data_IF_843921302584
#
_entry.id   IF_843921302584
#
_cell.length_a   1.000
_cell.length_b   1.000
_cell.length_c   1.000
_cell.angle_alpha   90.00
_cell.angle_beta   90.00
_cell.angle_gamma   90.00
#
_symmetry.space_group_name_H-M   'P 1'
#
loop_
_entity.id
_entity.type
_entity.pdbx_description
1 polymer ?
#
# COMPACT_ATOMS: atom_id res chain seq x y z
N UNK A 1 26.86 -33.97 -47.56
CA UNK A 1 25.59 -32.46 -47.61
C UNK A 1 26.52 -31.65 -46.77
N UNK A 2 26.94 -30.34 -47.19
CA UNK A 2 27.18 -29.38 -46.73
C UNK A 2 26.42 -28.36 -46.42
N UNK A 3 26.33 -28.13 -45.33
CA UNK A 3 25.18 -27.11 -44.83
C UNK A 3 25.11 -25.78 -45.02
N UNK A 4 24.30 -25.28 -45.82
CA UNK A 4 24.54 -24.29 -46.17
C UNK A 4 24.63 -22.98 -45.22
N UNK A 5 25.24 -21.77 -45.55
CA UNK A 5 25.36 -20.73 -44.78
C UNK A 5 24.25 -20.09 -43.82
N UNK A 6 22.95 -20.17 -44.82
CA UNK A 6 21.91 -19.76 -44.74
C UNK A 6 20.82 -20.67 -43.50
N UNK A 7 21.50 -21.91 -43.13
CA UNK A 7 20.63 -22.73 -42.44
C UNK A 7 21.39 -22.71 -40.98
N UNK A 8 22.57 -22.29 -40.90
CA UNK A 8 23.14 -21.88 -39.70
C UNK A 8 23.09 -20.76 -39.06
N UNK A 9 22.18 -19.53 -39.87
CA UNK A 9 22.49 -18.45 -39.31
C UNK A 9 20.48 -18.28 -38.57
N UNK A 10 19.62 -19.21 -39.27
CA UNK A 10 18.29 -19.35 -38.58
C UNK A 10 18.45 -20.04 -37.43
N UNK A 11 19.27 -21.01 -37.52
CA UNK A 11 19.94 -21.91 -35.96
C UNK A 11 20.25 -21.45 -34.79
N UNK A 12 21.11 -20.26 -35.42
CA UNK A 12 22.02 -19.20 -34.41
C UNK A 12 20.95 -18.24 -34.25
N UNK A 13 19.88 -17.73 -35.11
CA UNK A 13 18.76 -16.53 -34.79
C UNK A 13 17.87 -16.98 -33.71
N UNK A 14 17.46 -18.34 -34.14
CA UNK A 14 16.42 -18.97 -33.18
C UNK A 14 16.91 -19.42 -31.47
N UNK A 15 18.03 -19.79 -31.15
CA UNK A 15 18.73 -19.86 -30.27
C UNK A 15 19.15 -18.72 -29.72
N UNK A 16 19.65 -17.84 -30.30
CA UNK A 16 19.82 -16.29 -29.83
C UNK A 16 18.16 -15.79 -29.63
N UNK A 17 17.11 -15.29 -30.17
CA UNK A 17 16.00 -15.42 -30.48
C UNK A 17 15.38 -15.83 -28.44
N UNK A 18 15.73 -17.37 -28.25
CA UNK A 18 15.02 -18.14 -27.35
C UNK A 18 15.88 -17.95 -25.69
N UNK A 19 17.22 -17.56 -26.10
CA UNK A 19 18.04 -17.22 -24.61
C UNK A 19 17.82 -15.85 -24.43
N UNK A 20 17.69 -14.90 -25.57
CA UNK A 20 17.09 -13.33 -24.79
C UNK A 20 15.50 -13.35 -24.69
N UNK A 21 14.77 -14.50 -24.79
CA UNK A 21 13.61 -14.70 -24.27
C UNK A 21 13.44 -14.93 -23.14
N UNK A 22 14.54 -16.19 -22.74
CA UNK A 22 14.66 -16.83 -21.56
C UNK A 22 15.13 -15.84 -20.57
N UNK A 23 15.88 -15.41 -20.97
CA UNK A 23 17.13 -14.07 -19.94
C UNK A 23 15.96 -12.81 -20.00
N UNK A 24 15.66 -12.11 -21.05
CA UNK A 24 14.45 -11.49 -20.33
C UNK A 24 13.22 -12.02 -19.47
N UNK A 25 12.38 -12.87 -20.22
CA UNK A 25 11.79 -13.28 -18.57
C UNK A 25 12.36 -13.57 -17.46
N UNK A 26 14.04 -14.30 -17.20
CA UNK A 26 14.68 -14.43 -16.24
C UNK A 26 14.33 -13.02 -15.50
N UNK A 27 15.26 -12.27 -16.30
CA UNK A 27 15.24 -10.97 -15.51
C UNK A 27 14.06 -10.36 -14.78
N UNK A 28 12.73 -10.52 -15.51
CA UNK A 28 11.17 -9.95 -15.26
C UNK A 28 10.91 -10.52 -13.91
N UNK A 29 11.47 -11.97 -13.67
CA UNK A 29 10.99 -12.98 -12.83
C UNK A 29 11.81 -12.49 -11.30
N UNK A 30 13.12 -11.70 -11.11
CA UNK A 30 13.64 -11.22 -9.85
C UNK A 30 13.01 -10.10 -9.43
N UNK A 31 13.23 -10.67 -7.75
CA UNK A 31 12.49 -9.56 -6.96
C UNK A 31 13.24 -8.02 -7.11
N UNK A 32 12.07 -7.12 -7.30
CA UNK A 32 12.77 -6.12 -7.16
C UNK A 32 13.21 -5.34 -5.88
N UNK A 33 14.15 -5.15 -5.59
CA UNK A 33 15.06 -5.53 -4.04
C UNK A 33 15.01 -4.17 -3.89
N UNK A 34 15.02 -3.05 -4.68
CA UNK A 34 14.65 -1.76 -4.44
C UNK A 34 13.79 -1.56 -3.79
N UNK A 35 12.58 -1.48 -4.28
CA UNK A 35 11.39 -1.22 -4.20
C UNK A 35 10.93 -2.06 -2.88
N UNK A 36 11.57 -3.31 -2.48
CA UNK A 36 11.41 -3.81 -0.62
C UNK A 36 12.30 -3.45 0.12
N UNK A 37 13.43 -2.37 0.03
CA UNK A 37 14.22 -1.62 0.59
C UNK A 37 13.38 -1.30 1.93
N UNK A 38 12.11 -0.67 2.12
CA UNK A 38 11.58 -0.28 2.84
C UNK A 38 11.20 -1.43 4.00
N UNK A 39 11.26 -2.56 3.22
CA UNK A 39 10.76 -3.90 4.17
C UNK A 39 12.01 -4.26 5.23
N UNK A 40 13.14 -3.84 4.78
CA UNK A 40 14.38 -4.23 5.13
C UNK A 40 14.88 -3.31 6.13
N UNK A 41 13.90 -2.95 7.29
CA UNK A 41 13.80 -1.84 8.57
C UNK A 41 15.28 -2.41 9.39
N UNK A 42 16.39 -1.40 9.33
CA UNK A 42 17.23 -1.17 10.38
C UNK A 42 17.07 -0.70 11.39
N UNK A 43 17.54 -0.87 12.39
CA UNK A 43 17.12 0.00 13.96
C UNK A 43 17.82 1.51 13.39
N UNK A 44 16.52 2.48 14.12
CA UNK A 44 17.24 3.47 14.00
C UNK A 44 17.35 3.78 15.43
N UNK A 45 18.34 5.02 15.64
CA UNK A 45 18.29 5.63 17.32
C UNK A 45 17.52 6.24 17.30
N UNK A 46 16.95 6.86 16.44
CA UNK A 46 15.88 8.30 16.57
C UNK A 46 14.48 7.61 16.63
N UNK A 47 14.04 7.84 17.74
CA UNK A 47 12.34 6.89 17.98
C UNK A 47 11.40 7.24 17.03
N UNK A 48 11.88 8.93 16.39
CA UNK A 48 11.25 9.64 15.02
C UNK A 48 11.49 8.67 13.85
N UNK A 49 12.48 8.42 13.34
CA UNK A 49 13.01 7.84 12.44
C UNK A 49 12.02 6.33 12.38
N UNK A 50 12.45 5.37 13.67
CA UNK A 50 12.20 4.37 14.18
C UNK A 50 10.56 4.01 13.46
N UNK A 51 9.66 5.09 13.97
CA UNK A 51 8.77 4.78 13.91
C UNK A 51 7.95 5.00 12.34
N UNK A 52 8.43 5.96 11.65
CA UNK A 52 8.71 6.32 10.56
C UNK A 52 8.86 5.36 9.41
N UNK A 53 9.86 4.40 9.47
CA UNK A 53 10.14 3.64 8.64
C UNK A 53 9.43 2.73 8.91
N UNK A 54 8.65 2.33 10.08
CA UNK A 54 7.72 1.33 9.76
C UNK A 54 6.24 2.02 9.21
N UNK A 55 6.16 2.99 10.06
CA UNK A 55 4.95 3.92 9.63
C UNK A 55 4.55 3.87 7.90
N UNK A 56 5.34 3.89 6.77
CA UNK A 56 5.54 4.29 5.04
C UNK A 56 5.22 3.28 4.72
N UNK A 57 4.87 1.50 5.56
CA UNK A 57 4.80 0.41 4.95
C UNK A 57 2.96 0.29 5.46
N UNK A 58 2.71 1.30 5.73
CA UNK A 58 1.05 1.72 5.92
C UNK A 58 0.22 1.37 4.20
N UNK A 59 -0.79 0.75 4.51
CA UNK A 59 -1.44 0.91 3.27
C UNK A 59 -2.44 1.96 2.90
N UNK A 60 -2.58 2.33 1.61
CA UNK A 60 -2.86 3.72 1.20
C UNK A 60 -3.08 3.12 -0.15
N UNK A 61 -4.10 4.04 -1.07
CA UNK A 61 -4.52 4.05 -2.55
C UNK A 61 -3.85 3.74 -3.34
N UNK A 62 -3.95 3.11 -4.38
CA UNK A 62 -3.05 2.95 -5.54
C UNK A 62 -1.35 2.92 -4.83
N UNK A 63 -1.24 2.43 -3.78
CA UNK A 63 0.26 2.65 -3.09
C UNK A 63 0.68 3.93 -3.43
N UNK A 64 0.20 4.99 -3.48
CA UNK A 64 0.54 6.62 -3.84
C UNK A 64 1.64 6.76 -2.71
N UNK A 65 1.46 6.88 -1.35
CA UNK A 65 2.26 6.97 -0.32
C UNK A 65 2.62 8.63 -0.51
N UNK A 66 1.62 9.26 0.31
CA UNK A 66 1.45 10.82 0.18
C UNK A 66 2.12 11.37 1.11
N UNK A 67 3.00 10.65 1.78
CA UNK A 67 3.50 11.32 3.41
C UNK A 67 4.86 12.32 2.93
N UNK A 68 4.51 13.38 3.86
CA UNK A 68 5.52 14.57 4.09
C UNK A 68 5.99 14.21 5.68
N UNK A 69 7.05 14.17 5.65
CA UNK A 69 7.07 14.22 6.98
C UNK A 69 8.09 15.12 7.86
N UNK A 70 8.07 16.27 8.59
CA UNK A 70 8.67 17.09 8.85
C UNK A 70 9.43 17.08 10.39
N UNK A 71 10.30 17.07 10.95
CA UNK A 71 11.06 16.75 12.22
C UNK A 71 10.61 17.96 12.64
N UNK A 72 10.42 17.87 13.84
CA UNK A 72 10.57 19.25 14.79
C UNK A 72 10.91 19.26 16.07
N UNK A 73 12.16 20.06 16.12
CA UNK A 73 12.68 19.98 17.38
C UNK A 73 13.32 18.62 17.44
N UNK A 74 13.23 17.94 18.90
CA UNK A 74 13.51 16.85 19.75
C UNK A 74 12.67 15.40 19.28
N UNK A 75 11.34 15.59 19.76
CA UNK A 75 10.58 15.00 20.19
C UNK A 75 8.92 15.16 19.19
N UNK A 76 8.97 16.49 18.54
CA UNK A 76 8.03 16.78 17.50
C UNK A 76 8.22 15.87 16.30
N UNK A 77 6.65 15.82 15.72
CA UNK A 77 6.60 15.61 13.78
C UNK A 77 5.78 16.48 13.41
N UNK A 78 5.25 17.11 12.37
CA UNK A 78 4.63 17.42 11.57
C UNK A 78 4.02 16.69 10.19
N UNK A 79 2.76 15.77 9.76
CA UNK A 79 2.51 15.05 8.91
C UNK A 79 1.89 16.01 7.80
N UNK A 80 2.28 16.03 6.67
CA UNK A 80 1.24 16.76 5.44
C UNK A 80 1.30 15.34 4.55
N UNK A 81 0.39 16.40 3.71
CA UNK A 81 -0.09 15.57 2.45
C UNK A 81 0.45 15.91 0.88
N UNK A 82 1.54 15.21 0.77
CA UNK A 82 2.03 15.32 -1.11
C UNK A 82 0.95 15.91 -1.81
N UNK A 83 0.51 17.00 -2.38
CA UNK A 83 -0.54 17.14 -2.97
C UNK A 83 -0.51 16.43 -4.34
N UNK A 84 0.25 16.17 -4.99
CA UNK A 84 0.56 15.60 -6.37
C UNK A 84 0.55 13.74 -6.07
N UNK A 85 0.70 13.43 -4.70
CA UNK A 85 -0.08 12.05 -4.55
C UNK A 85 -1.26 11.80 -4.19
N UNK A 86 -2.11 12.74 -4.55
CA UNK A 86 -3.32 12.42 -4.48
C UNK A 86 -4.06 11.61 -5.86
N UNK A 87 -5.19 11.48 -5.63
CA UNK A 87 -6.19 10.75 -6.97
C UNK A 87 -7.61 11.62 -7.45
N UNK A 88 -7.08 12.23 -7.80
CA UNK A 88 -8.44 13.46 -7.97
C UNK A 88 -9.48 12.88 -8.89
N UNK A 89 -9.24 12.13 -9.64
CA UNK A 89 -10.71 10.96 -10.56
C UNK A 89 -11.35 9.96 -9.57
N UNK A 90 -10.23 9.15 -9.09
CA UNK A 90 -10.98 7.95 -8.48
C UNK A 90 -11.08 8.08 -6.48
N UNK A 91 -9.87 9.14 -6.32
CA UNK A 91 -10.86 9.84 -4.72
C UNK A 91 -10.99 11.49 -4.40
N UNK A 92 -11.78 11.91 -5.57
CA UNK A 92 -12.63 13.08 -5.58
C UNK A 92 -12.60 14.52 -4.44
N UNK A 93 -12.87 13.52 -2.97
CA UNK A 93 -12.70 14.12 -1.67
C UNK A 93 -11.46 13.73 -0.80
N UNK A 94 -10.24 13.07 -1.35
CA UNK A 94 -9.28 12.62 -0.80
C UNK A 94 -9.37 12.00 0.35
N UNK A 95 -10.81 11.29 0.44
CA UNK A 95 -11.29 10.60 1.60
C UNK A 95 -9.97 8.92 1.78
N UNK A 96 -10.43 8.41 0.44
CA UNK A 96 -8.84 7.09 0.81
C UNK A 96 -7.56 7.46 1.19
N UNK A 97 -7.11 8.71 0.77
CA UNK A 97 -5.73 9.27 1.12
C UNK A 97 -5.85 9.17 2.40
N UNK A 98 -6.99 10.06 3.40
CA UNK A 98 -7.30 10.11 4.53
C UNK A 98 -7.79 9.09 5.25
N UNK A 99 -7.80 8.18 5.07
CA UNK A 99 -8.38 6.93 5.77
C UNK A 99 -6.69 6.51 5.13
N UNK A 100 -5.54 6.30 4.15
CA UNK A 100 -4.19 6.01 3.97
C UNK A 100 -3.43 6.70 5.55
N UNK A 101 -3.80 7.99 5.59
CA UNK A 101 -3.30 8.50 6.93
C UNK A 101 -3.29 7.99 8.27
N UNK A 102 -4.46 7.65 8.56
CA UNK A 102 -4.92 6.98 9.52
C UNK A 102 -4.36 5.62 9.23
N UNK A 103 -3.99 4.68 8.46
CA UNK A 103 -2.95 3.58 8.67
C UNK A 103 -1.70 4.37 9.18
N UNK A 104 -1.23 5.06 8.52
CA UNK A 104 0.37 5.62 8.47
C UNK A 104 0.11 5.70 10.29
N UNK A 105 -0.30 6.53 10.72
CA UNK A 105 -0.46 6.99 12.31
C UNK A 105 -0.21 6.03 12.86
N UNK A 106 -1.35 5.16 12.97
CA UNK A 106 -1.41 4.20 13.67
C UNK A 106 -0.24 3.21 13.55
N UNK A 107 0.40 2.80 12.95
CA UNK A 107 1.27 2.15 11.94
C UNK A 107 2.51 2.83 13.36
N UNK A 108 2.54 4.33 13.11
CA UNK A 108 3.72 4.84 13.92
C UNK A 108 3.44 5.11 15.25
N UNK A 109 2.33 4.72 15.38
CA UNK A 109 2.34 4.96 17.10
C UNK A 109 2.44 3.58 18.13
N UNK A 110 2.08 2.19 16.95
CA UNK A 110 2.73 0.84 17.25
C UNK A 110 4.24 0.86 17.74
N UNK A 111 4.85 1.04 16.41
CA UNK A 111 6.10 1.10 16.24
C UNK A 111 6.83 2.47 17.21
N UNK A 112 6.23 3.53 17.46
CA UNK A 112 6.98 4.06 19.17
C UNK A 112 7.03 3.71 20.15
N UNK A 113 6.05 2.85 20.32
CA UNK A 113 5.37 1.91 21.66
C UNK A 113 6.31 0.83 21.66
N UNK A 114 7.23 0.44 20.68
CA UNK A 114 7.81 -1.06 20.40
C UNK A 114 9.36 -0.44 21.29
N UNK A 115 9.32 1.05 21.36
CA UNK A 115 10.67 1.51 21.83
C UNK A 115 10.48 2.37 22.75
N UNK A 116 9.34 1.65 23.86
CA UNK A 116 8.33 2.24 25.04
C UNK A 116 8.20 3.70 24.93
N UNK A 117 7.61 4.40 23.58
CA UNK A 117 7.86 5.79 23.75
C UNK A 117 6.13 5.64 23.46
N UNK A 118 5.26 6.79 24.01
CA UNK A 118 3.87 6.76 23.46
C UNK A 118 4.14 8.41 22.59
N UNK A 119 3.12 7.86 21.97
CA UNK A 119 2.86 8.91 20.60
C UNK A 119 1.46 9.18 20.75
N UNK A 120 1.91 11.13 21.16
CA UNK A 120 0.89 11.56 20.84
C UNK A 120 -0.01 12.26 19.66
N UNK A 121 -1.16 12.15 19.04
CA UNK A 121 -1.56 12.03 18.25
C UNK A 121 -2.44 13.52 18.18
N UNK A 122 -2.07 14.80 16.90
CA UNK A 122 -3.26 16.18 17.17
C UNK A 122 -3.82 16.07 16.05
N UNK A 123 -5.00 15.60 15.13
CA UNK A 123 -4.95 15.05 14.56
C UNK A 123 -6.02 16.45 13.61
N UNK A 124 -5.48 17.20 12.57
CA UNK A 124 -5.82 17.99 11.59
C UNK A 124 -5.41 19.64 12.61
N UNK A 125 -4.51 19.97 13.36
CA UNK A 125 -4.33 21.16 14.28
C UNK A 125 -4.44 22.53 13.88
N UNK A 126 -4.89 22.41 12.51
CA UNK A 126 -5.05 23.80 11.43
C UNK A 126 -6.81 23.49 11.21
N UNK A 127 -7.41 22.19 11.48
CA UNK A 127 -8.88 22.09 11.15
C UNK A 127 -9.02 21.57 9.89
N UNK A 128 -9.97 20.88 10.04
CA UNK A 128 -10.12 20.37 8.29
C UNK A 128 -10.66 21.16 7.27
N UNK A 129 -10.41 20.94 5.93
CA UNK A 129 -10.30 21.45 4.58
C UNK A 129 -11.88 21.43 4.35
N UNK A 130 -12.81 22.62 4.95
CA UNK A 130 -14.20 22.77 4.95
C UNK A 130 -14.99 23.13 3.47
N UNK A 131 -14.41 23.73 2.99
CA UNK A 131 -14.41 24.39 1.81
C UNK A 131 -14.88 23.87 0.83
N UNK A 132 -13.20 23.11 0.55
CA UNK A 132 -13.22 22.36 -0.69
C UNK A 132 -13.44 21.02 -0.44
N UNK A 133 -13.41 20.57 0.56
CA UNK A 133 -13.85 18.68 0.97
C UNK A 133 -12.36 17.85 0.31
N UNK A 134 -10.93 18.80 0.51
CA UNK A 134 -10.19 18.48 -0.08
C UNK A 134 -8.97 18.74 0.41
N UNK A 135 -8.34 17.81 0.73
CA UNK A 135 -6.55 18.01 1.48
C UNK A 135 -5.78 19.23 0.76
N UNK A 136 -5.42 20.13 1.53
CA UNK A 136 -4.68 20.86 0.88
C UNK A 136 -3.53 21.37 1.66
N UNK A 137 -2.40 22.27 1.76
CA UNK A 137 -1.22 22.35 2.65
C UNK A 137 -1.11 22.32 4.05
N UNK A 138 -2.20 22.29 4.95
CA UNK A 138 -1.79 21.96 6.39
C UNK A 138 -1.62 20.66 6.91
N UNK A 139 -1.41 20.57 7.85
CA UNK A 139 -1.02 19.31 8.44
C UNK A 139 -2.15 18.44 8.31
N UNK A 140 -2.04 17.34 8.35
CA UNK A 140 -2.82 15.79 8.61
C UNK A 140 -2.67 15.58 10.08
N UNK A 141 -1.56 15.77 10.55
CA UNK A 141 -1.64 15.20 12.02
C UNK A 141 -0.26 16.44 12.56
N UNK A 142 -0.33 16.57 14.04
CA UNK A 142 0.82 16.84 14.75
C UNK A 142 1.11 15.38 15.59
N UNK A 143 2.53 15.32 15.62
CA UNK A 143 2.77 14.01 16.16
C UNK A 143 3.95 14.38 17.36
N UNK A 144 3.45 14.02 19.10
CA UNK A 144 4.59 14.31 19.90
C UNK A 144 4.40 13.15 20.60
N UNK A 145 6.06 12.75 20.45
CA UNK A 145 6.95 11.86 21.28
C UNK A 145 6.56 11.66 22.28
N UNK A 146 6.00 11.44 23.84
CA UNK A 146 6.19 11.77 25.04
C UNK A 146 5.65 10.71 26.02
N UNK A 147 6.46 10.56 26.86
CA UNK A 147 5.79 9.26 27.93
C UNK A 147 6.16 8.07 27.71
N UNK A 148 5.60 7.37 28.43
CA UNK A 148 6.04 5.87 28.06
C UNK A 148 4.93 5.12 27.63
N UNK A 149 5.17 4.32 26.70
CA UNK A 149 3.80 2.99 26.32
C UNK A 149 4.54 1.80 26.72
N UNK A 150 4.14 0.21 26.60
CA UNK A 150 4.15 -0.72 26.42
C UNK A 150 3.96 -1.42 24.84
N UNK A 151 5.05 -2.17 24.80
CA UNK A 151 5.17 -2.88 22.93
C UNK A 151 3.98 -3.05 22.37
N UNK A 152 3.44 -3.19 21.75
CA UNK A 152 2.19 -3.15 21.36
C UNK A 152 2.08 -4.87 20.08
N UNK A 153 1.26 -5.92 20.54
CA UNK A 153 1.89 -7.05 20.39
C UNK A 153 1.13 -7.09 18.16
N UNK A 154 1.16 -5.93 17.97
CA UNK A 154 1.03 -5.74 16.42
C UNK A 154 2.11 -5.78 15.77
N UNK A 155 3.11 -5.15 16.20
CA UNK A 155 4.30 -4.44 16.28
C UNK A 155 5.10 -5.67 15.03
N UNK A 156 5.10 -6.68 14.95
CA UNK A 156 5.58 -7.74 14.19
C UNK A 156 4.73 -8.17 13.13
N UNK A 157 3.63 -7.60 13.08
CA UNK A 157 2.65 -7.86 11.59
C UNK A 157 2.66 -6.71 11.10
N UNK A 158 3.65 -5.87 11.23
CA UNK A 158 3.57 -4.73 10.01
C UNK A 158 4.59 -5.27 8.92
N UNK A 159 5.41 -6.05 9.13
CA UNK A 159 6.57 -5.91 8.35
C UNK A 159 6.11 -7.38 7.17
N UNK A 160 5.19 -7.85 7.78
CA UNK A 160 4.60 -9.04 7.24
C UNK A 160 2.95 -8.97 6.77
N UNK A 161 2.37 -7.97 7.08
CA UNK A 161 0.97 -7.59 6.08
C UNK A 161 1.46 -6.87 4.93
N UNK A 162 0.04 -7.78 4.31
CA UNK A 162 0.25 -7.55 2.38
C UNK A 162 -0.86 -7.56 2.01
N UNK A 163 -1.62 -6.74 0.81
CA UNK A 163 -2.30 -6.84 0.17
C UNK A 163 -2.57 -8.06 -0.70
N UNK A 164 -3.69 -8.98 -0.02
CA UNK A 164 -3.83 -10.59 -0.81
C UNK A 164 -4.58 -9.98 -1.71
N UNK A 165 -4.35 -9.74 -3.12
CA UNK A 165 -4.96 -10.15 -4.46
C UNK A 165 -5.17 -11.13 -5.15
N UNK A 166 -5.32 -12.44 -4.34
CA UNK A 166 -5.38 -13.97 -4.87
C UNK A 166 -6.96 -14.43 -4.42
N UNK A 167 -7.50 -15.06 -5.26
CA UNK A 167 -8.67 -15.77 -5.00
C UNK A 167 -8.90 -16.52 -3.46
N UNK A 168 -9.31 -16.04 -2.70
CA UNK A 168 -9.28 -16.71 -1.19
C UNK A 168 -10.38 -18.00 -1.68
N UNK A 169 -9.89 -19.21 -0.35
CA UNK A 169 -10.70 -20.41 -0.29
C UNK A 169 -12.13 -20.51 0.02
N UNK A 170 -12.93 -20.25 -0.70
CA UNK A 170 -14.43 -20.50 -0.30
C UNK A 170 -14.86 -21.90 0.10
N UNK A 171 -14.11 -23.18 0.03
CA UNK A 171 -14.70 -24.06 0.81
C UNK A 171 -14.37 -24.29 2.58
N UNK A 172 -13.57 -23.27 2.91
CA UNK A 172 -13.55 -22.91 4.04
C UNK A 172 -14.28 -21.95 4.68
N UNK A 173 -15.15 -21.96 5.95
CA UNK A 173 -15.94 -21.17 6.25
C UNK A 173 -15.44 -20.29 7.24
N UNK A 174 -15.43 -18.93 7.50
CA UNK A 174 -14.45 -18.25 8.80
C UNK A 174 -16.10 -18.32 10.18
N UNK A 175 -15.09 -18.92 10.85
CA UNK A 175 -15.41 -18.92 12.01
C UNK A 175 -16.48 -17.99 12.58
N UNK A 176 -17.91 -17.72 13.51
CA UNK A 176 -18.28 -16.99 13.77
C UNK A 176 -18.05 -16.21 14.82
N UNK A 177 -17.42 -16.97 15.96
CA UNK A 177 -16.54 -16.50 16.80
C UNK A 177 -15.08 -15.46 16.41
N UNK A 178 -14.71 -15.63 15.09
CA UNK A 178 -13.82 -15.01 14.92
C UNK A 178 -14.01 -13.73 13.95
N UNK A 179 -15.18 -13.46 13.25
CA UNK A 179 -16.08 -12.57 13.13
C UNK A 179 -16.29 -11.34 14.34
N UNK A 180 -17.20 -12.13 15.48
CA UNK A 180 -17.46 -11.33 16.61
C UNK A 180 -16.43 -11.16 17.63
N UNK A 181 -14.72 -11.60 17.13
CA UNK A 181 -13.96 -10.99 17.90
C UNK A 181 -13.77 -9.80 16.92
N UNK A 182 -13.51 -9.74 15.55
CA UNK A 182 -13.48 -8.51 14.71
C UNK A 182 -14.19 -7.34 14.98
N UNK A 183 -15.62 -7.87 15.19
CA UNK A 183 -16.53 -6.60 15.34
C UNK A 183 -16.38 -6.11 16.79
N UNK A 184 -15.74 -6.99 17.94
CA UNK A 184 -15.28 -6.14 18.97
C UNK A 184 -13.99 -5.10 18.87
N UNK A 185 -13.30 -5.12 18.08
CA UNK A 185 -12.59 -3.74 17.65
C UNK A 185 -13.08 -2.52 17.08
N UNK A 186 -14.50 -2.86 16.68
CA UNK A 186 -15.22 -1.32 16.87
C UNK A 186 -15.03 -0.39 18.43
N UNK A 187 -15.21 1.19 17.44
CA UNK A 187 -15.50 1.80 18.72
C UNK A 187 -16.12 3.27 18.19
N UNK A 188 -16.13 3.77 19.17
CA UNK A 188 -17.59 4.96 18.92
C UNK A 188 -17.22 5.86 17.30
N UNK A 189 -16.06 5.98 16.84
CA UNK A 189 -15.44 6.29 15.70
C UNK A 189 -15.50 5.23 14.57
N UNK A 190 -15.93 4.01 14.73
CA UNK A 190 -15.40 3.44 13.44
C UNK A 190 -15.90 2.22 14.15
N UNK A 191 -17.50 1.65 12.84
CA UNK A 191 -17.82 0.02 13.69
C UNK A 191 -17.15 -0.80 12.50
N UNK A 192 -16.90 -2.17 13.52
CA UNK A 192 -16.23 -2.95 12.56
C UNK A 192 -17.60 -3.91 12.50
N UNK A 193 -17.48 -4.61 11.55
CA UNK A 193 -18.76 -6.56 10.79
C UNK A 193 -18.15 -6.86 10.19
N UNK A 194 -18.69 -8.13 10.10
CA UNK A 194 -18.33 -8.87 9.34
C UNK A 194 -19.54 -9.87 9.55
N UNK A 195 -19.17 -10.81 8.06
CA UNK A 195 -20.74 -11.65 7.76
C UNK A 195 -20.28 -13.38 6.53
N UNK A 196 -20.79 -14.06 7.65
CA UNK A 196 -21.01 -15.34 6.90
C UNK A 196 -21.97 -15.86 6.43
N UNK A 197 -23.20 -15.13 6.38
CA UNK A 197 -24.27 -15.05 5.48
C UNK A 197 -23.45 -15.18 4.09
N UNK A 198 -24.18 -16.32 3.42
CA UNK A 198 -23.65 -16.48 1.84
C UNK A 198 -24.50 -15.64 0.83
N UNK A 199 -25.67 -15.24 1.66
CA UNK A 199 -27.04 -14.43 0.75
C UNK A 199 -26.34 -13.31 0.43
N UNK A 200 -25.71 -11.91 1.44
CA UNK A 200 -24.86 -10.99 1.63
C UNK A 200 -23.69 -11.26 1.39
N UNK A 201 -23.04 -12.35 1.56
CA UNK A 201 -21.29 -12.14 0.27
C UNK A 201 -21.93 -12.28 -0.69
N UNK A 202 -23.03 -12.74 -1.49
CA UNK A 202 -23.04 -12.75 -2.99
C UNK A 202 -23.66 -11.18 -3.51
N UNK A 203 -24.83 -10.87 -2.90
CA UNK A 203 -24.70 -9.50 -2.55
C UNK A 203 -23.56 -8.39 -2.88
N UNK A 204 -22.81 -8.24 -1.65
CA UNK A 204 -21.59 -7.71 -1.61
C UNK A 204 -21.02 -7.80 -2.84
N UNK A 205 -20.47 -9.31 -3.05
CA UNK A 205 -19.68 -9.76 -4.69
C UNK A 205 -20.89 -8.68 -5.68
N UNK A 206 -21.60 -9.20 -5.91
CA UNK A 206 -22.61 -8.58 -7.10
C UNK A 206 -22.24 -6.85 -7.19
N UNK A 207 -22.69 -6.11 -5.99
CA UNK A 207 -22.38 -4.96 -6.05
C UNK A 207 -20.93 -4.52 -6.33
N UNK A 208 -19.92 -5.19 -5.50
CA UNK A 208 -18.35 -4.80 -5.39
C UNK A 208 -18.06 -4.81 -6.92
N UNK A 209 -18.22 -6.11 -7.52
CA UNK A 209 -18.05 -5.89 -9.25
C UNK A 209 -18.53 -4.66 -10.35
N UNK A 210 -19.78 -4.60 -9.74
CA UNK A 210 -21.11 -3.75 -11.03
C UNK A 210 -20.19 -2.42 -10.14
N UNK A 211 -19.44 -1.57 -9.32
CA UNK A 211 -18.46 -0.95 -8.96
C UNK A 211 -17.58 -0.71 -9.46
N UNK A 212 -16.51 -1.95 -9.41
CA UNK A 212 -15.34 -2.10 -10.25
C UNK A 212 -15.62 -1.34 -12.03
N UNK A 213 -16.01 -2.50 -12.49
CA UNK A 213 -16.78 -2.14 -13.62
C UNK A 213 -17.14 -1.14 -13.82
N UNK A 214 -17.67 -0.19 -13.91
CA UNK A 214 -18.17 1.61 -13.72
C UNK A 214 -16.74 1.90 -13.48
N UNK A 215 -16.48 2.00 -12.60
CA UNK A 215 -14.97 2.52 -12.74
C UNK A 215 -13.94 2.07 -13.49
N UNK A 216 -14.18 0.88 -14.46
CA UNK A 216 -12.80 0.76 -15.04
C UNK A 216 -13.27 0.71 -16.68
N UNK A 217 -14.65 1.26 -16.83
CA UNK A 217 -15.51 1.52 -17.94
C UNK A 217 -15.56 2.80 -17.95
N UNK A 218 -14.74 3.73 -17.51
CA UNK A 218 -15.34 5.34 -16.69
C UNK A 218 -13.59 5.35 -17.52
N UNK A 219 -13.42 6.07 -18.67
CA UNK A 219 -12.06 6.43 -19.53
C UNK A 219 -11.71 7.07 -18.16
N UNK A 220 -11.67 8.59 -17.54
CA UNK A 220 -10.69 9.62 -17.15
C UNK A 220 -10.29 8.61 -15.50
N UNK A 221 -11.14 7.35 -14.93
CA UNK A 221 -10.82 6.64 -13.67
C UNK A 221 -10.08 5.66 -14.19
N UNK A 222 -10.67 5.12 -15.21
CA UNK A 222 -9.62 4.07 -15.69
C UNK A 222 -8.14 4.69 -16.26
N UNK A 223 -7.85 5.67 -16.86
CA UNK A 223 -7.09 6.11 -17.27
C UNK A 223 -5.62 6.84 -16.10
N UNK A 224 -6.45 7.53 -14.97
CA UNK A 224 -5.84 7.40 -13.70
C UNK A 224 -5.36 6.02 -13.05
N UNK A 225 -5.79 5.28 -12.95
CA UNK A 225 -5.17 4.29 -12.45
C UNK A 225 -4.39 3.12 -13.47
N UNK A 226 -4.67 3.48 -14.58
CA UNK A 226 -3.15 3.12 -15.85
C UNK A 226 -1.88 3.86 -15.58
N UNK A 227 -1.78 5.26 -15.56
CA UNK A 227 -0.95 5.83 -15.26
C UNK A 227 -0.04 5.74 -14.11
N UNK A 228 -1.27 4.70 -12.91
CA UNK A 228 -0.07 4.22 -11.66
C UNK A 228 0.33 2.87 -11.76
N UNK A 229 0.33 2.38 -13.27
CA UNK A 229 0.88 1.13 -12.90
C UNK A 229 2.11 1.26 -13.29
N UNK A 230 2.96 -0.41 -12.50
CA UNK A 230 4.14 -0.79 -13.13
C UNK A 230 4.27 -1.73 -13.22
N UNK A 231 4.63 -1.56 -14.55
CA UNK A 231 4.79 -3.10 -15.56
C UNK A 231 6.05 -3.27 -15.42
N UNK A 232 6.56 -4.60 -15.00
CA UNK A 232 7.77 -5.14 -14.95
C UNK A 232 8.69 -4.79 -13.97
N UNK A 233 9.52 -5.43 -13.89
CA UNK A 233 10.41 -5.17 -12.57
C UNK A 233 11.60 -3.42 -12.71
N UNK A 234 12.24 -3.31 -13.98
CA UNK A 234 12.51 -2.05 -14.31
C UNK A 234 11.62 -0.44 -13.60
N UNK A 235 10.11 -0.72 -13.62
CA UNK A 235 9.27 -0.13 -13.58
C UNK A 235 8.79 0.06 -12.09
N UNK A 236 8.82 -0.85 -11.38
CA UNK A 236 8.92 -1.18 -10.37
C UNK A 236 10.02 -0.43 -9.48
N UNK A 237 11.32 -0.84 -9.89
CA UNK A 237 12.46 -0.43 -8.84
C UNK A 237 12.79 1.45 -9.31
N UNK A 238 12.31 1.85 -10.63
CA UNK A 238 12.36 3.00 -10.67
C UNK A 238 11.20 3.94 -10.13
N UNK A 239 9.95 3.59 -9.95
CA UNK A 239 8.42 4.06 -9.18
C UNK A 239 8.16 3.02 -8.08
N UNK A 240 8.97 3.02 -6.97
CA UNK A 240 8.42 1.86 -6.06
C UNK A 240 7.19 2.43 -5.18
N UNK A 241 6.12 2.89 -6.02
CA UNK A 241 4.41 3.65 -5.74
C UNK A 241 3.79 2.60 -6.84
N UNK A 242 2.24 2.93 -6.88
CA UNK A 242 1.53 2.40 -7.64
C UNK A 242 0.97 1.06 -7.33
N UNK A 243 0.82 0.82 -8.91
CA UNK A 243 0.08 -0.53 -8.52
C UNK A 243 1.14 -1.48 -9.28
N UNK A 244 1.69 -2.49 -8.76
CA UNK A 244 2.48 -3.08 -9.09
C UNK A 244 1.93 -4.67 -10.42
N UNK A 245 2.49 -4.49 -11.39
CA UNK A 245 2.31 -5.28 -12.18
C UNK A 245 3.21 -6.14 -12.41
N UNK A 246 4.01 -7.48 -11.60
CA UNK A 246 5.10 -8.21 -11.94
C UNK A 246 5.05 -9.70 -11.96
N UNK A 247 5.55 -10.42 -12.53
CA UNK A 247 5.79 -11.78 -12.54
C UNK A 247 6.95 -12.53 -13.89
N UNK A 248 6.28 -13.71 -13.78
CA UNK A 248 7.33 -14.61 -14.86
C UNK A 248 6.43 -14.00 -16.07
N UNK A 249 4.62 -13.55 -15.99
CA UNK A 249 3.86 -13.69 -17.20
C UNK A 249 3.89 -12.32 -17.91
N UNK A 250 4.53 -11.09 -17.01
CA UNK A 250 4.53 -10.01 -17.40
C UNK A 250 5.93 -9.72 -18.16
#
# INVERSE_FOLDING_TARGET
MIPSRRNLLISAGGAGLALLGVGAAFAATRTPHRAFAPWQVSPADDVRLHAFRHAILAPNPHNRQPWLITLVGKDEALIHCDLERRLPVTDPFDRQITIGFGCFLELARIAAAERGISLAIREFPEGMPEASGRLDGRPIAHLKFVGEAHADPLFSAIAIRRSVKEPFDTSRPVPSAAIEALAAFGSARARVSGTDDMALVRDLRALTWTAWMMEANTHAAFKESVDLMRIGKAEIEANPDGIALGGPLL
#
